data_IF_559573923129
#
_entry.id   IF_559573923129
#
_cell.length_a   1.000
_cell.length_b   1.000
_cell.length_c   1.000
_cell.angle_alpha   90.00
_cell.angle_beta   90.00
_cell.angle_gamma   90.00
#
_symmetry.space_group_name_H-M   'P 1'
#
loop_
_entity.id
_entity.type
_entity.pdbx_description
1 polymer ?
#
# COMPACT_ATOMS: atom_id res chain seq x y z
N UNK A 1 4.68 2.19 -0.45
CA UNK A 1 5.37 1.96 -1.83
C UNK A 1 3.29 1.04 -1.90
N UNK A 2 2.86 0.14 -1.98
CA UNK A 2 2.04 -0.31 -2.26
C UNK A 2 0.94 0.31 -2.64
N UNK A 3 0.55 1.26 -1.52
CA UNK A 3 -1.07 2.16 -1.25
C UNK A 3 -1.11 2.60 -2.90
N UNK A 4 0.34 3.61 -3.35
CA UNK A 4 0.30 4.17 -4.08
C UNK A 4 0.87 3.10 -5.84
N UNK A 5 1.13 2.16 -5.73
CA UNK A 5 1.43 1.36 -7.17
C UNK A 5 -0.23 0.93 -7.37
N UNK A 6 -1.38 0.44 -6.47
CA UNK A 6 -2.17 0.42 -6.58
C UNK A 6 -3.16 1.29 -6.80
N UNK A 7 -3.17 2.53 -6.93
CA UNK A 7 -3.85 4.10 -7.57
C UNK A 7 -3.28 3.54 -9.04
N UNK A 8 -2.27 3.71 -9.36
CA UNK A 8 -1.43 3.94 -10.28
C UNK A 8 -1.79 2.54 -11.77
N UNK A 9 -2.10 1.55 -10.91
CA UNK A 9 -2.15 0.38 -12.11
C UNK A 9 -4.01 0.92 -12.02
N UNK A 10 -4.95 1.00 -11.13
CA UNK A 10 -6.24 1.46 -11.16
C UNK A 10 -6.54 2.12 -12.41
N UNK A 11 -5.34 3.43 -12.71
CA UNK A 11 -5.70 4.53 -13.47
C UNK A 11 -5.24 4.28 -14.80
N UNK A 12 -4.16 3.25 -15.13
CA UNK A 12 -3.71 2.75 -16.12
C UNK A 12 -4.56 2.09 -16.67
N UNK A 13 -5.41 0.83 -15.87
CA UNK A 13 -6.21 0.10 -16.71
C UNK A 13 -7.40 0.84 -16.99
N UNK A 14 -7.81 2.25 -16.00
CA UNK A 14 -8.86 3.33 -16.63
C UNK A 14 -8.70 3.47 -17.92
N UNK A 15 -7.31 3.95 -17.73
CA UNK A 15 -6.94 4.50 -19.68
C UNK A 15 -6.86 3.73 -20.84
N UNK A 16 -6.93 2.36 -20.28
CA UNK A 16 -6.42 1.65 -21.30
C UNK A 16 -8.16 1.07 -21.66
N UNK A 17 -8.90 0.95 -20.52
CA UNK A 17 -10.86 0.73 -20.63
C UNK A 17 -11.26 1.84 -21.54
N UNK A 18 -10.82 3.03 -21.58
CA UNK A 18 -11.49 4.20 -22.48
C UNK A 18 -11.09 4.38 -23.56
N UNK A 19 -9.57 3.70 -23.46
CA UNK A 19 -9.15 3.33 -25.34
C UNK A 19 -9.89 1.89 -25.61
N UNK A 20 -10.82 1.37 -25.07
CA UNK A 20 -11.29 0.24 -25.64
C UNK A 20 -10.01 -1.08 -25.93
N UNK A 21 -9.23 -0.66 -24.91
CA UNK A 21 -7.66 -2.11 -25.42
C UNK A 21 -8.07 -3.01 -24.54
N UNK A 22 -9.29 -2.96 -23.78
CA UNK A 22 -9.61 -3.91 -22.65
C UNK A 22 -11.01 -3.90 -22.56
N UNK A 23 -11.78 -4.99 -22.33
CA UNK A 23 -13.32 -4.99 -22.00
C UNK A 23 -13.83 -4.16 -20.57
N UNK A 24 -13.03 -4.79 -19.99
CA UNK A 24 -13.24 -4.13 -18.44
C UNK A 24 -11.85 -4.34 -17.43
N UNK A 25 -12.37 -3.31 -16.39
CA UNK A 25 -11.02 -3.17 -15.42
C UNK A 25 -11.05 -4.64 -14.53
N UNK A 26 -10.07 -5.79 -14.66
CA UNK A 26 -10.06 -6.65 -14.18
C UNK A 26 -9.58 -6.39 -12.68
N UNK A 27 -9.67 -5.25 -12.05
CA UNK A 27 -9.58 -5.35 -10.44
C UNK A 27 -10.93 -6.15 -9.26
N UNK A 28 -10.48 -6.98 -8.22
CA UNK A 28 -11.07 -7.83 -8.07
C UNK A 28 -11.50 -6.92 -6.48
N UNK A 29 -10.43 -6.52 -5.70
CA UNK A 29 -10.58 -5.72 -4.48
C UNK A 29 -9.44 -5.06 -4.51
N UNK A 30 -9.38 -3.61 -3.73
CA UNK A 30 -8.82 -2.66 -2.90
C UNK A 30 -7.44 -3.25 -2.93
N UNK A 31 -6.29 -2.41 -2.58
CA UNK A 31 -5.26 -2.97 -1.60
C UNK A 31 -4.53 -1.83 -1.27
N UNK A 32 -4.13 -1.89 -0.02
CA UNK A 32 -3.17 -1.07 0.72
C UNK A 32 -2.09 -1.64 1.57
N UNK A 33 -1.00 -1.12 1.66
CA UNK A 33 -0.19 -1.48 2.98
C UNK A 33 0.26 -0.23 3.96
N UNK A 34 0.31 -0.89 5.06
CA UNK A 34 0.83 0.11 6.15
C UNK A 34 1.97 -0.88 7.09
N UNK A 35 3.28 -0.32 7.55
CA UNK A 35 4.08 -0.34 8.84
C UNK A 35 3.32 -0.52 10.02
N UNK A 36 3.79 -0.89 10.74
CA UNK A 36 3.20 -1.12 12.37
C UNK A 36 4.79 -2.11 13.06
N UNK A 37 4.36 -1.27 14.31
CA UNK A 37 5.59 -1.88 15.15
C UNK A 37 5.28 -1.47 16.78
N UNK A 38 6.31 -1.90 17.63
CA UNK A 38 6.53 -1.54 18.90
C UNK A 38 7.63 -0.93 18.91
N UNK A 39 8.02 0.69 19.82
CA UNK A 39 8.47 1.58 19.59
C UNK A 39 8.94 1.61 21.34
N UNK A 40 9.74 1.56 21.98
CA UNK A 40 9.96 1.50 23.68
C UNK A 40 8.67 1.04 23.92
N UNK A 41 8.35 -0.52 23.81
CA UNK A 41 7.22 -1.25 24.53
C UNK A 41 6.19 -0.08 24.51
N UNK A 42 5.85 0.49 23.40
CA UNK A 42 4.73 1.55 22.67
C UNK A 42 4.03 0.23 21.54
N UNK A 43 2.76 0.30 21.00
CA UNK A 43 2.97 0.27 20.13
C UNK A 43 2.44 0.79 18.65
N UNK A 44 2.76 0.97 17.83
CA UNK A 44 2.52 2.29 16.72
C UNK A 44 2.20 1.81 15.59
N UNK A 45 1.59 2.80 14.87
CA UNK A 45 1.02 2.98 12.93
C UNK A 45 1.90 3.56 12.48
N UNK A 46 2.14 3.11 10.82
CA UNK A 46 2.58 4.11 10.03
C UNK A 46 3.83 4.46 10.68
N UNK A 47 4.81 3.69 10.99
CA UNK A 47 6.33 4.23 11.50
C UNK A 47 7.18 5.14 10.54
N UNK A 48 7.48 6.20 10.93
CA UNK A 48 8.09 6.72 10.60
C UNK A 48 9.65 6.54 10.33
N UNK A 49 10.76 6.70 9.82
CA UNK A 49 12.45 6.23 9.84
C UNK A 49 13.07 6.34 11.10
N UNK A 50 13.05 7.37 11.89
CA UNK A 50 13.29 7.40 12.80
C UNK A 50 12.92 6.12 14.19
N UNK A 51 11.47 5.97 13.79
CA UNK A 51 10.55 5.38 14.98
C UNK A 51 11.18 3.76 14.10
N UNK A 52 10.84 3.38 12.90
CA UNK A 52 11.41 2.38 12.25
C UNK A 52 12.81 1.48 12.47
N UNK A 53 13.77 2.66 12.60
CA UNK A 53 15.07 2.52 12.98
C UNK A 53 15.05 1.87 14.43
N UNK A 54 14.38 2.26 15.52
CA UNK A 54 14.13 2.08 16.51
C UNK A 54 13.17 0.99 17.45
N UNK A 55 12.49 0.24 16.27
CA UNK A 55 11.43 -0.62 16.68
C UNK A 55 12.51 -1.69 17.41
N UNK A 56 11.68 -2.13 17.82
CA UNK A 56 11.86 -3.88 18.53
C UNK A 56 11.11 -4.61 17.43
N UNK A 57 10.06 -4.57 17.16
CA UNK A 57 9.30 -5.53 15.89
C UNK A 57 9.10 -4.46 15.31
N UNK A 58 9.05 -4.52 13.75
CA UNK A 58 8.69 -4.36 12.66
C UNK A 58 7.61 -5.25 11.37
N UNK A 59 6.82 -4.67 11.40
CA UNK A 59 5.41 -5.69 10.38
C UNK A 59 4.93 -4.68 9.22
N UNK A 60 4.77 -5.01 8.30
CA UNK A 60 4.34 -4.87 7.20
C UNK A 60 3.30 -5.07 6.99
N UNK A 61 2.09 -4.61 6.98
CA UNK A 61 0.32 -5.29 6.91
C UNK A 61 -0.18 -5.07 5.30
N UNK A 62 0.05 -6.02 4.74
CA UNK A 62 -0.66 -6.17 2.99
C UNK A 62 -2.07 -6.65 2.95
#
# INVERSE_FOLDING_TARGET
AITGAFVAIHDALSWMKNKEMISEIPIVDHMAAVSVGIVDGVPLLDLFYEEDSRAEVDMNVV
#
